data_IF_359551008872
#
_entry.id   IF_359551008872
#
_cell.length_a   1.000
_cell.length_b   1.000
_cell.length_c   1.000
_cell.angle_alpha   90.00
_cell.angle_beta   90.00
_cell.angle_gamma   90.00
#
_symmetry.space_group_name_H-M   'P 1'
#
loop_
_entity.id
_entity.type
_entity.pdbx_description
1 polymer ?
#
# COMPACT_ATOMS: atom_id res chain seq x y z
N UNK A 1 -13.57 3.56 16.97
CA UNK A 1 -12.28 3.52 16.25
C UNK A 1 -12.03 2.25 16.15
N UNK A 2 -10.91 1.55 14.92
CA UNK A 2 -10.63 0.17 15.09
C UNK A 2 -9.19 0.15 15.85
N UNK A 3 -8.65 -0.80 15.77
CA UNK A 3 -7.63 -1.08 16.60
C UNK A 3 -6.38 -0.31 15.96
N UNK A 4 -6.23 -0.98 14.69
CA UNK A 4 -4.97 -0.43 14.08
C UNK A 4 -5.71 0.58 12.88
N UNK A 5 -5.57 1.18 12.01
CA UNK A 5 -6.25 1.86 10.63
C UNK A 5 -4.55 1.56 9.73
N UNK A 6 -5.10 1.01 8.40
CA UNK A 6 -3.62 1.39 7.27
C UNK A 6 -4.34 2.34 6.10
N UNK A 7 -5.06 3.29 6.42
CA UNK A 7 -5.81 4.62 5.59
C UNK A 7 -5.51 5.55 6.39
N UNK A 8 -4.56 6.93 5.88
CA UNK A 8 -4.25 7.84 6.50
C UNK A 8 -5.54 8.60 7.01
N UNK A 9 -6.89 8.44 6.73
CA UNK A 9 -7.88 9.07 6.87
C UNK A 9 -8.67 8.45 7.73
N UNK A 10 -8.53 7.40 8.29
CA UNK A 10 -9.20 6.68 9.44
C UNK A 10 -8.39 6.73 11.01
N UNK A 11 -9.32 7.35 11.98
CA UNK A 11 -8.69 7.47 13.46
C UNK A 11 -8.79 6.29 13.58
N UNK A 12 -7.92 5.91 14.63
CA UNK A 12 -7.50 4.47 15.14
C UNK A 12 -6.74 4.69 16.52
N UNK A 13 -7.53 3.36 17.16
CA UNK A 13 -7.00 3.50 18.83
C UNK A 13 -5.62 3.10 19.19
N UNK A 14 -5.06 2.82 18.05
CA UNK A 14 -3.06 2.75 18.04
C UNK A 14 -2.16 3.88 17.46
N UNK A 15 -2.97 4.45 16.25
CA UNK A 15 -2.75 5.44 15.89
C UNK A 15 -2.53 6.91 16.35
N UNK A 16 -3.91 7.48 16.87
CA UNK A 16 -4.58 8.77 16.82
C UNK A 16 -4.92 8.56 18.63
N UNK A 17 -4.19 7.89 19.55
CA UNK A 17 -4.42 7.82 21.19
C UNK A 17 -4.96 9.12 21.32
N UNK A 18 -4.14 10.29 21.32
CA UNK A 18 -4.22 11.38 21.90
C UNK A 18 -6.03 12.44 21.79
N UNK A 19 -6.30 12.02 20.24
CA UNK A 19 -7.67 12.72 19.96
C UNK A 19 -8.61 11.40 20.44
N UNK A 20 -8.31 10.58 20.46
CA UNK A 20 -9.43 9.26 21.16
C UNK A 20 -9.19 9.22 22.57
N UNK A 21 -8.28 9.59 23.26
CA UNK A 21 -8.26 9.96 24.80
C UNK A 21 -9.13 11.31 24.81
N UNK A 22 -9.16 11.88 24.12
CA UNK A 22 -9.56 13.98 24.33
C UNK A 22 -10.96 13.56 24.17
N UNK A 23 -11.31 12.56 23.11
CA UNK A 23 -12.77 12.09 22.76
C UNK A 23 -13.42 11.57 24.24
N UNK A 24 -12.76 10.80 24.87
CA UNK A 24 -12.76 10.09 25.79
C UNK A 24 -13.20 10.68 27.12
N UNK A 25 -12.45 11.55 27.28
CA UNK A 25 -12.54 12.58 28.35
C UNK A 25 -14.12 13.65 28.56
N UNK A 26 -14.47 13.87 27.17
CA UNK A 26 -15.35 14.86 27.04
C UNK A 26 -16.12 14.13 27.34
N UNK A 27 -16.35 12.79 26.45
CA UNK A 27 -17.59 11.91 26.81
C UNK A 27 -17.81 11.55 28.67
N UNK A 28 -16.76 11.39 29.22
CA UNK A 28 -16.68 11.17 30.66
C UNK A 28 -16.97 12.32 31.62
N UNK A 29 -17.21 13.13 31.11
CA UNK A 29 -16.81 14.33 31.48
C UNK A 29 -18.33 14.77 31.50
N UNK A 30 -19.14 15.01 30.39
CA UNK A 30 -20.20 15.04 29.91
C UNK A 30 -21.27 14.26 30.78
N UNK A 31 -21.09 13.17 30.99
CA UNK A 31 -21.91 11.84 32.16
C UNK A 31 -21.79 12.59 33.58
N UNK A 32 -20.55 12.87 34.23
CA UNK A 32 -20.26 13.03 35.56
C UNK A 32 -20.55 14.48 35.77
N UNK A 33 -20.97 15.23 34.68
CA UNK A 33 -20.82 16.80 35.35
C UNK A 33 -22.15 16.70 36.49
N UNK A 34 -23.32 16.02 36.04
CA UNK A 34 -24.34 16.00 36.91
C UNK A 34 -24.41 15.62 38.02
N UNK A 35 -22.79 14.92 38.17
CA UNK A 35 -22.42 14.52 39.92
C UNK A 35 -21.79 15.76 40.67
N UNK A 36 -21.17 16.38 39.77
CA UNK A 36 -20.03 17.84 39.96
C UNK A 36 -18.62 17.27 39.69
N UNK A 37 -18.64 15.71 39.26
CA UNK A 37 -16.89 15.76 39.26
C UNK A 37 -16.50 16.18 38.05
N UNK A 38 -15.23 16.64 38.04
CA UNK A 38 -14.14 17.17 37.34
C UNK A 38 -12.89 15.92 36.65
N UNK A 39 -13.14 15.98 35.10
CA UNK A 39 -12.18 14.81 34.84
C UNK A 39 -11.18 15.52 34.06
N UNK A 40 -10.27 15.12 34.89
CA UNK A 40 -8.88 15.72 34.20
C UNK A 40 -8.00 15.37 33.31
N UNK A 41 -8.02 13.91 32.89
CA UNK A 41 -7.25 13.35 31.99
C UNK A 41 -8.65 11.88 31.65
N UNK A 42 -8.32 11.29 30.51
CA UNK A 42 -9.24 9.90 30.43
C UNK A 42 -7.99 9.08 29.27
N UNK A 43 -7.41 8.00 29.67
CA UNK A 43 -6.38 7.17 28.91
C UNK A 43 -7.12 5.78 28.83
N UNK A 44 -6.54 5.56 27.86
CA UNK A 44 -6.32 3.82 27.87
C UNK A 44 -5.22 2.97 27.92
N UNK A 45 -5.69 2.35 29.06
CA UNK A 45 -4.10 2.03 30.22
C UNK A 45 -3.68 0.57 29.37
N UNK A 46 -4.08 -0.47 28.43
CA UNK A 46 -3.78 -1.60 27.68
C UNK A 46 -4.74 -1.71 26.73
N UNK A 47 -4.18 -1.70 25.55
CA UNK A 47 -4.57 -1.60 24.30
C UNK A 47 -3.29 -2.82 23.36
N UNK A 48 -4.11 -3.87 23.75
CA UNK A 48 -3.20 -5.11 22.78
C UNK A 48 -4.46 -5.93 21.80
N UNK A 49 -3.96 -6.71 21.09
CA UNK A 49 -4.90 -7.79 20.19
C UNK A 49 -5.06 -9.19 21.26
N UNK A 50 -6.06 -9.35 20.68
CA UNK A 50 -6.34 -10.81 22.34
C UNK A 50 -5.31 -11.90 21.60
N UNK A 51 -4.75 -13.03 22.41
CA UNK A 51 -3.72 -13.61 22.18
C UNK A 51 -3.95 -14.81 21.08
N UNK A 52 -5.24 -14.58 20.57
CA UNK A 52 -5.90 -15.78 20.31
C UNK A 52 -5.76 -15.26 18.29
N UNK A 53 -6.03 -13.95 18.01
CA UNK A 53 -5.97 -13.51 16.75
C UNK A 53 -4.63 -12.23 16.81
N UNK A 54 -3.92 -12.32 17.82
CA UNK A 54 -2.78 -11.55 17.59
C UNK A 54 -1.61 -12.29 16.10
N UNK A 55 -1.71 -13.84 15.80
CA UNK A 55 -0.99 -14.16 15.02
C UNK A 55 -1.14 -13.68 13.86
N UNK A 56 -2.73 -14.06 13.51
CA UNK A 56 -3.78 -13.60 12.42
C UNK A 56 -3.90 -12.38 11.76
N UNK A 57 -3.80 -10.98 13.10
CA UNK A 57 -3.55 -9.99 12.60
C UNK A 57 -2.47 -9.67 12.12
N UNK A 58 -0.78 -10.02 13.06
CA UNK A 58 0.03 -9.76 12.07
C UNK A 58 0.81 -10.03 11.00
N UNK A 59 -0.04 -11.31 10.54
CA UNK A 59 -0.32 -11.99 9.10
C UNK A 59 -0.58 -10.65 7.99
N UNK A 60 -1.97 -10.44 8.63
CA UNK A 60 -3.15 -9.74 7.73
C UNK A 60 -2.21 -8.53 7.37
N UNK A 61 -1.34 -7.78 8.74
CA UNK A 61 -0.52 -6.14 8.45
C UNK A 61 0.17 -6.91 7.72
N UNK A 62 1.39 -7.80 7.64
CA UNK A 62 2.07 -8.14 6.90
C UNK A 62 1.74 -8.56 5.28
N UNK A 63 0.75 -8.83 5.18
CA UNK A 63 0.60 -9.09 3.99
C UNK A 63 -0.07 -7.75 3.25
N UNK A 64 -0.97 -7.13 3.79
CA UNK A 64 -1.17 -5.52 3.94
C UNK A 64 0.55 -4.73 2.95
N UNK A 65 1.41 -4.37 3.97
CA UNK A 65 2.69 -3.88 3.73
C UNK A 65 3.27 -4.73 2.61
N UNK A 66 3.27 -6.10 2.59
CA UNK A 66 3.86 -6.76 0.80
C UNK A 66 2.67 -6.05 -0.04
N UNK A 67 1.47 -5.87 -0.29
CA UNK A 67 0.70 -5.49 -0.98
C UNK A 67 0.98 -3.95 -1.43
N UNK A 68 1.20 -3.16 -0.59
CA UNK A 68 1.78 -1.76 -0.60
C UNK A 68 3.11 -1.42 -1.10
N UNK A 69 4.01 -2.46 -0.52
CA UNK A 69 5.41 -2.28 -1.44
C UNK A 69 5.14 -2.84 -2.84
N UNK A 70 4.56 -3.92 -3.36
CA UNK A 70 4.57 -4.56 -4.51
C UNK A 70 3.35 -3.39 -5.73
N UNK A 71 2.75 -2.69 -4.88
CA UNK A 71 1.39 -1.65 -6.06
C UNK A 71 2.29 -0.29 -6.09
N UNK A 72 4.02 -0.26 -4.91
CA UNK A 72 4.71 0.86 -5.52
C UNK A 72 5.66 0.92 -6.55
N UNK A 73 6.04 -1.07 -6.55
CA UNK A 73 7.09 -1.66 -7.56
C UNK A 73 5.97 -1.22 -9.27
N UNK A 74 4.98 -1.66 -8.81
CA UNK A 74 4.28 -2.14 -10.21
C UNK A 74 3.97 -0.15 -10.80
N UNK A 75 3.31 0.49 -10.34
CA UNK A 75 3.37 1.76 -10.80
C UNK A 75 5.14 2.69 -11.05
N UNK A 76 6.18 1.82 -10.74
CA UNK A 76 7.30 2.71 -11.13
C UNK A 76 7.74 1.87 -12.17
N UNK A 77 7.19 0.65 -12.61
CA UNK A 77 7.86 0.06 -13.45
C UNK A 77 6.88 0.41 -14.71
N UNK A 78 5.71 0.85 -14.64
CA UNK A 78 4.35 1.53 -15.19
C UNK A 78 5.15 2.76 -16.31
N UNK A 79 5.47 3.59 -14.91
CA UNK A 79 6.18 4.44 -15.51
C UNK A 79 7.49 4.53 -16.54
N UNK A 80 8.47 3.68 -15.73
CA UNK A 80 9.67 3.35 -16.60
C UNK A 80 9.53 2.86 -18.16
N UNK A 81 7.93 2.20 -18.29
CA UNK A 81 8.11 1.53 -19.58
C UNK A 81 7.78 2.74 -20.27
N UNK A 82 6.61 3.57 -19.99
CA UNK A 82 5.94 4.74 -20.65
C UNK A 82 6.78 5.40 -21.26
N UNK A 83 7.56 6.05 -20.45
CA UNK A 83 9.11 6.69 -20.77
C UNK A 83 9.78 6.11 -21.93
N UNK A 84 10.37 4.74 -21.81
CA UNK A 84 10.97 4.35 -22.70
C UNK A 84 10.04 4.01 -24.21
N UNK A 85 8.86 3.92 -24.02
CA UNK A 85 8.38 3.81 -25.46
C UNK A 85 8.24 5.13 -25.97
N UNK A 86 8.43 5.96 -25.02
CA UNK A 86 7.81 7.38 -25.81
C UNK A 86 9.37 8.04 -25.97
N UNK A 87 10.94 7.42 -25.68
CA UNK A 87 11.71 7.70 -25.93
C UNK A 87 12.12 7.18 -27.55
N UNK A 88 11.92 5.84 -27.49
CA UNK A 88 11.78 4.82 -28.72
C UNK A 88 11.23 5.50 -30.15
N UNK A 89 9.88 5.85 -29.36
CA UNK A 89 9.06 6.69 -30.62
C UNK A 89 9.25 8.42 -31.03
N UNK A 90 9.68 8.95 -30.14
CA UNK A 90 10.62 9.99 -30.68
C UNK A 90 11.66 10.06 -31.29
N UNK A 91 12.81 8.97 -31.23
CA UNK A 91 13.79 8.63 -31.86
C UNK A 91 13.34 8.08 -33.20
N UNK A 92 12.33 7.61 -33.68
CA UNK A 92 11.72 6.81 -34.73
C UNK A 92 13.03 5.35 -34.69
N UNK A 93 13.10 4.74 -33.95
CA UNK A 93 14.40 3.95 -34.10
C UNK A 93 13.31 2.86 -34.71
N UNK A 94 12.09 2.45 -33.63
CA UNK A 94 10.79 1.14 -34.18
C UNK A 94 9.79 1.96 -34.61
N UNK A 95 8.63 1.26 -35.78
CA UNK A 95 7.31 1.73 -35.36
C UNK A 95 6.86 0.05 -34.82
N UNK A 96 5.78 0.45 -33.81
CA UNK A 96 5.28 -0.75 -33.20
C UNK A 96 3.76 -0.63 -33.47
N UNK A 97 3.14 -1.48 -33.95
CA UNK A 97 1.48 -1.60 -34.22
C UNK A 97 1.48 -1.92 -32.43
N UNK A 98 -0.21 -1.84 -32.32
CA UNK A 98 -0.72 -2.02 -30.79
C UNK A 98 -0.35 -3.17 -30.32
N UNK A 99 -0.06 -4.50 -31.10
CA UNK A 99 0.25 -5.41 -30.90
C UNK A 99 1.72 -5.81 -30.41
N UNK A 100 2.60 -5.51 -31.46
CA UNK A 100 3.45 -5.35 -31.25
C UNK A 100 4.22 -4.71 -29.17
N UNK A 101 3.40 -3.37 -29.44
CA UNK A 101 3.39 -2.74 -28.32
C UNK A 101 2.89 -3.18 -27.10
N UNK A 102 1.97 -3.90 -27.14
CA UNK A 102 1.30 -4.54 -25.66
C UNK A 102 2.31 -6.34 -25.58
N UNK A 103 2.94 -6.49 -26.53
CA UNK A 103 3.73 -8.09 -26.55
C UNK A 103 5.16 -6.80 -25.59
N UNK A 104 5.64 -5.52 -25.75
CA UNK A 104 7.11 -4.97 -25.26
C UNK A 104 6.45 -4.68 -24.12
N UNK A 105 5.25 -4.00 -23.65
CA UNK A 105 4.74 -3.48 -22.62
C UNK A 105 4.79 -4.89 -21.50
N UNK A 106 4.32 -5.56 -21.69
CA UNK A 106 4.54 -6.80 -21.50
C UNK A 106 5.67 -7.58 -20.72
N UNK A 107 6.62 -7.81 -21.92
CA UNK A 107 7.75 -8.05 -21.31
C UNK A 107 8.44 -7.18 -20.41
N UNK A 108 8.29 -5.58 -20.64
CA UNK A 108 9.54 -4.98 -19.85
C UNK A 108 8.49 -4.88 -18.38
N UNK A 109 7.50 -5.00 -18.13
CA UNK A 109 6.97 -5.29 -16.81
C UNK A 109 7.18 -6.70 -16.10
N UNK A 110 6.95 -7.65 -16.98
CA UNK A 110 7.87 -8.90 -16.23
C UNK A 110 8.83 -8.83 -15.93
N UNK A 111 10.20 -7.56 -16.57
CA UNK A 111 11.52 -7.80 -16.25
C UNK A 111 11.68 -7.43 -14.83
N UNK A 112 10.66 -5.61 -15.06
CA UNK A 112 10.87 -4.94 -14.09
C UNK A 112 10.52 -5.40 -12.94
N UNK A 113 8.94 -6.20 -12.84
CA UNK A 113 8.50 -6.37 -11.58
C UNK A 113 8.99 -7.85 -10.77
N UNK A 114 9.91 -8.41 -11.66
CA UNK A 114 10.23 -9.53 -11.21
C UNK A 114 11.54 -9.69 -10.08
N UNK A 115 10.83 -10.54 -8.61
CA UNK A 115 11.41 -10.32 -7.44
C UNK A 115 12.95 -11.08 -7.84
N UNK A 116 13.57 -12.06 -9.24
CA UNK A 116 14.36 -12.63 -9.16
C UNK A 116 15.31 -11.68 -10.44
N UNK A 117 16.52 -12.27 -10.79
CA UNK A 117 17.31 -11.65 -11.78
C UNK A 117 16.52 -12.37 -13.09
N UNK A 118 15.75 -11.66 -13.63
CA UNK A 118 14.90 -12.11 -15.24
C UNK A 118 16.09 -12.74 -16.01
N UNK A 119 16.53 -13.86 -16.32
CA UNK A 119 16.92 -14.44 -17.57
C UNK A 119 15.94 -14.04 -19.17
N UNK A 120 16.91 -13.36 -19.68
CA UNK A 120 16.28 -12.54 -20.79
C UNK A 120 15.99 -13.93 -21.94
N UNK A 121 14.61 -13.99 -21.56
CA UNK A 121 13.80 -15.05 -23.01
C UNK A 121 14.60 -14.26 -24.43
N UNK A 122 15.32 -14.06 -24.94
CA UNK A 122 15.46 -13.80 -26.01
C UNK A 122 14.60 -14.91 -27.16
N UNK A 123 13.86 -13.71 -27.58
CA UNK A 123 13.32 -14.46 -28.42
C UNK A 123 13.88 -14.29 -30.38
N UNK A 124 14.35 -15.87 -30.35
CA UNK A 124 15.23 -15.82 -31.72
C UNK A 124 14.58 -16.15 -33.05
N UNK A 125 12.97 -15.94 -32.51
CA UNK A 125 11.55 -15.81 -33.47
C UNK A 125 12.29 -15.37 -35.18
N UNK A 126 12.77 -16.30 -35.96
CA UNK A 126 13.04 -16.03 -37.18
C UNK A 126 12.43 -14.88 -37.83
N UNK A 127 12.85 -13.63 -38.27
CA UNK A 127 12.57 -12.37 -39.05
C UNK A 127 12.68 -13.40 -40.41
N UNK A 128 11.19 -13.26 -41.40
CA UNK A 128 11.32 -14.53 -41.79
C UNK A 128 10.56 -15.64 -42.27
N UNK A 129 9.44 -15.42 -42.44
CA UNK A 129 8.77 -16.27 -43.86
C UNK A 129 7.47 -15.91 -43.85
#
# INVERSE_FOLDING_TARGET
>A
YPYDSHGEDVLSLSGNTNEVSAQLQREIQDRLEKAGVNVIEARISHLAYAQEIAAAMLQRQQAGAVVAARSRIVEGAVGMVEMALEMLNRKEIVQLDEERKAAMVSNLLVVLCSDRHTQPVVNTGTLYN
#
